data_IF_118395673235
#
_entry.id   IF_118395673235
#
_cell.length_a   1.000
_cell.length_b   1.000
_cell.length_c   1.000
_cell.angle_alpha   90.00
_cell.angle_beta   90.00
_cell.angle_gamma   90.00
#
_symmetry.space_group_name_H-M   'P 1'
#
loop_
_entity.id
_entity.type
_entity.pdbx_description
1 polymer ?
#
# COMPACT_ATOMS: atom_id res chain seq x y z
N UNK A 1 0.18 31.67 6.03
CA UNK A 1 0.60 32.02 5.19
C UNK A 1 -0.19 32.27 3.99
N UNK A 2 -0.39 31.08 3.55
CA UNK A 2 -1.23 31.09 2.30
C UNK A 2 -2.79 31.05 2.18
N UNK A 3 -3.59 31.24 3.48
CA UNK A 3 -4.61 31.82 3.52
C UNK A 3 -5.06 33.45 3.13
N UNK A 4 -3.42 34.29 3.93
CA UNK A 4 -3.80 35.57 3.09
C UNK A 4 -3.31 36.17 1.92
N UNK A 5 -2.43 35.53 1.10
CA UNK A 5 -2.43 34.83 -0.30
C UNK A 5 -3.34 34.85 -1.07
N UNK A 6 -4.16 33.80 -0.54
CA UNK A 6 -5.80 33.79 -1.20
C UNK A 6 -6.88 34.42 -0.84
N UNK A 7 -6.57 35.69 0.14
CA UNK A 7 -7.56 36.77 0.35
C UNK A 7 -9.08 36.49 1.12
N UNK A 8 -7.95 34.97 1.90
CA UNK A 8 -9.23 34.50 3.02
C UNK A 8 -9.33 34.62 4.34
N UNK A 9 -8.07 35.96 4.14
CA UNK A 9 -7.51 36.78 5.22
C UNK A 9 -7.06 38.07 5.08
N UNK A 10 -7.66 39.41 5.67
CA UNK A 10 -7.62 40.40 5.52
C UNK A 10 -5.93 40.97 5.56
N UNK A 11 -5.76 40.67 7.10
CA UNK A 11 -4.21 40.69 7.95
C UNK A 11 -3.09 39.51 7.13
N UNK A 12 -1.55 39.86 7.12
CA UNK A 12 -0.85 39.12 6.56
C UNK A 12 -0.65 38.43 8.08
N UNK A 13 0.27 37.41 8.53
CA UNK A 13 0.38 36.55 9.88
C UNK A 13 1.77 37.35 10.41
N UNK A 14 1.19 37.89 11.45
CA UNK A 14 3.28 37.89 12.18
C UNK A 14 4.03 36.89 12.13
N UNK A 15 4.67 37.96 12.25
CA UNK A 15 6.13 37.12 12.55
C UNK A 15 6.40 35.92 13.66
N UNK A 16 5.77 36.55 14.47
CA UNK A 16 5.77 35.58 15.94
C UNK A 16 4.55 34.61 15.47
N UNK A 17 3.30 34.28 14.92
CA UNK A 17 2.48 33.83 14.31
C UNK A 17 3.03 32.46 13.57
N UNK A 18 4.27 32.88 12.53
CA UNK A 18 5.10 31.87 11.90
C UNK A 18 6.27 31.25 12.97
N UNK A 19 6.72 31.97 13.38
CA UNK A 19 7.69 31.31 14.16
C UNK A 19 7.33 30.35 15.37
N UNK A 20 6.06 30.73 15.86
CA UNK A 20 4.97 29.74 17.12
C UNK A 20 4.60 28.69 15.80
N UNK A 21 4.12 28.74 14.86
CA UNK A 21 4.03 27.51 14.00
C UNK A 21 5.20 26.48 13.16
N UNK A 22 6.16 27.23 13.25
CA UNK A 22 7.29 26.39 12.96
C UNK A 22 8.29 25.40 13.86
N UNK A 23 7.76 26.23 15.38
CA UNK A 23 8.03 25.31 16.34
C UNK A 23 7.48 24.25 16.89
N UNK A 24 6.19 24.89 16.48
CA UNK A 24 4.89 23.65 16.65
C UNK A 24 5.05 22.32 16.00
N UNK A 25 5.43 22.81 14.40
CA UNK A 25 5.91 21.28 13.91
C UNK A 25 6.97 20.71 13.58
N UNK A 26 8.19 21.39 14.47
CA UNK A 26 9.23 20.55 15.12
C UNK A 26 9.10 19.79 16.49
N UNK A 27 8.04 20.41 17.49
CA UNK A 27 7.95 19.84 18.72
C UNK A 27 6.73 18.49 18.28
N UNK A 28 6.07 18.61 17.03
CA UNK A 28 5.20 17.65 17.02
C UNK A 28 5.61 16.71 16.17
N UNK A 29 7.02 16.94 15.44
CA UNK A 29 7.55 15.54 14.59
C UNK A 29 8.57 15.14 16.01
N UNK A 30 9.36 15.54 16.85
CA UNK A 30 10.06 15.12 17.68
C UNK A 30 8.92 14.14 18.75
N UNK A 31 7.53 14.46 19.06
CA UNK A 31 6.59 13.64 19.71
C UNK A 31 6.40 11.99 18.99
N UNK A 32 6.35 12.73 17.95
CA UNK A 32 5.97 11.45 16.52
C UNK A 32 6.95 10.24 16.70
N UNK A 33 8.14 10.87 16.30
CA UNK A 33 9.55 9.68 16.69
C UNK A 33 9.39 9.26 18.56
N UNK A 34 9.07 10.12 19.36
CA UNK A 34 9.27 9.68 20.58
C UNK A 34 8.13 8.31 20.68
N UNK A 35 6.79 8.66 20.28
CA UNK A 35 6.01 8.01 20.31
C UNK A 35 5.87 6.07 19.38
N UNK A 36 6.63 6.56 18.42
CA UNK A 36 6.83 5.23 17.55
C UNK A 36 7.87 4.59 17.92
N UNK A 37 8.83 5.35 18.49
CA UNK A 37 10.38 4.50 19.56
C UNK A 37 9.54 3.31 20.28
N UNK A 38 8.79 4.57 21.38
CA UNK A 38 8.35 3.49 22.63
C UNK A 38 7.04 2.39 22.11
N UNK A 39 6.35 3.02 20.91
CA UNK A 39 5.24 1.66 20.13
C UNK A 39 6.25 0.71 20.06
N UNK A 40 7.39 1.00 19.07
CA UNK A 40 8.20 -0.14 18.53
C UNK A 40 9.17 -1.44 19.75
N UNK A 41 9.18 -0.52 20.56
CA UNK A 41 9.75 -1.05 22.17
C UNK A 41 8.33 -2.03 22.74
N UNK A 42 7.49 -1.81 22.70
CA UNK A 42 6.40 -2.25 23.20
C UNK A 42 6.07 -3.34 22.37
N UNK A 43 5.49 -3.38 21.06
CA UNK A 43 5.73 -4.39 20.12
C UNK A 43 6.83 -5.51 20.86
N UNK A 44 8.18 -5.29 20.27
CA UNK A 44 9.11 -6.25 20.33
C UNK A 44 8.72 -7.13 21.77
N UNK A 45 8.56 -6.29 23.32
CA UNK A 45 7.94 -6.61 24.43
C UNK A 45 6.84 -7.90 24.80
N UNK A 46 5.33 -7.98 23.54
CA UNK A 46 4.50 -8.10 23.16
C UNK A 46 5.12 -9.84 21.90
N UNK A 47 6.03 -9.41 21.73
CA UNK A 47 6.68 -10.61 20.97
C UNK A 47 7.24 -11.80 21.67
N UNK A 48 8.06 -10.83 22.38
CA UNK A 48 8.72 -11.95 23.28
C UNK A 48 7.77 -12.89 24.52
N UNK A 49 6.89 -12.15 24.92
CA UNK A 49 5.45 -12.38 25.16
C UNK A 49 4.92 -13.61 24.46
N UNK A 50 5.39 -13.44 23.42
CA UNK A 50 4.13 -14.27 22.28
C UNK A 50 2.67 -13.62 21.94
N UNK A 51 2.61 -13.09 23.11
CA UNK A 51 0.87 -12.28 22.44
C UNK A 51 0.50 -11.62 21.17
N UNK A 52 1.67 -11.47 20.35
CA UNK A 52 1.78 -11.02 18.96
C UNK A 52 2.56 -11.89 17.97
N UNK A 53 1.98 -12.34 17.14
CA UNK A 53 2.71 -13.25 15.91
C UNK A 53 3.94 -12.46 15.26
N UNK A 54 4.89 -12.55 15.08
CA UNK A 54 5.62 -12.31 14.20
C UNK A 54 5.38 -11.78 13.37
N UNK A 55 5.65 -10.26 13.14
CA UNK A 55 4.95 -9.63 11.50
C UNK A 55 6.11 -10.17 10.32
N UNK A 56 6.24 -11.32 10.47
CA UNK A 56 6.42 -12.39 9.06
C UNK A 56 5.78 -11.55 7.88
N UNK A 57 6.68 -11.57 7.13
CA UNK A 57 6.87 -10.68 5.53
C UNK A 57 5.42 -11.44 4.97
N UNK A 58 4.34 -11.32 5.25
CA UNK A 58 3.48 -12.15 4.35
C UNK A 58 3.71 -12.08 3.21
N UNK A 59 4.08 -12.90 2.76
CA UNK A 59 4.69 -13.01 0.97
C UNK A 59 2.55 -13.69 0.56
N UNK A 60 2.05 -12.02 0.02
CA UNK A 60 0.58 -12.40 -0.75
C UNK A 60 1.02 -13.48 -2.08
N UNK A 61 1.07 -14.81 -1.23
CA UNK A 61 0.50 -15.92 -2.05
C UNK A 61 -0.93 -16.42 -2.51
N UNK A 62 -1.81 -15.89 -3.47
CA UNK A 62 -3.11 -16.08 -4.16
C UNK A 62 -2.95 -15.96 -5.27
N UNK A 63 -4.29 -15.94 -5.74
CA UNK A 63 -4.60 -15.62 -7.19
C UNK A 63 -4.92 -14.04 -7.18
N UNK A 64 -4.99 -13.30 -6.00
CA UNK A 64 -5.19 -12.01 -6.13
C UNK A 64 -3.90 -11.39 -6.13
N UNK A 65 -2.86 -11.64 -6.35
CA UNK A 65 -1.50 -11.05 -6.18
C UNK A 65 -0.63 -11.44 -7.18
N UNK A 66 -1.12 -11.50 -8.69
CA UNK A 66 -0.55 -11.89 -9.50
C UNK A 66 -0.79 -10.33 -10.19
N UNK A 67 0.44 -10.23 -10.36
CA UNK A 67 0.86 -9.14 -11.44
C UNK A 67 -0.34 -9.52 -12.81
N UNK A 68 -0.93 -9.40 -13.51
CA UNK A 68 -1.50 -10.02 -14.73
C UNK A 68 -0.32 -9.80 -15.89
N UNK A 69 0.45 -10.36 -16.20
CA UNK A 69 1.29 -10.28 -17.32
C UNK A 69 1.37 -11.94 -17.82
N UNK A 70 0.72 -11.84 -18.66
CA UNK A 70 0.39 -13.29 -19.60
C UNK A 70 -1.10 -13.74 -19.92
N UNK A 71 -1.36 -14.09 -21.40
CA UNK A 71 -1.10 -14.29 -22.70
C UNK A 71 -1.66 -13.90 -23.51
N UNK A 72 -1.29 -13.15 -24.77
CA UNK A 72 -2.18 -12.80 -25.84
C UNK A 72 -3.20 -13.48 -26.74
N UNK A 73 -3.76 -14.68 -25.87
CA UNK A 73 -4.44 -15.75 -26.20
C UNK A 73 -5.78 -16.28 -25.56
N UNK A 74 -6.77 -17.00 -26.06
CA UNK A 74 -7.44 -17.61 -25.22
C UNK A 74 -6.95 -19.17 -24.49
N UNK A 75 -7.06 -19.04 -23.29
CA UNK A 75 -6.45 -20.02 -22.59
C UNK A 75 -7.67 -21.28 -21.96
N UNK A 76 -7.60 -22.09 -22.03
CA UNK A 76 -8.82 -23.60 -21.50
C UNK A 76 -9.27 -23.04 -20.55
N UNK A 77 -8.18 -22.81 -19.94
CA UNK A 77 -8.57 -23.21 -18.04
C UNK A 77 -8.69 -21.30 -17.37
N UNK A 78 -10.00 -21.48 -16.65
CA UNK A 78 -10.54 -19.82 -16.40
C UNK A 78 -9.59 -19.03 -15.44
N UNK A 79 -9.17 -18.19 -15.35
CA UNK A 79 -8.22 -17.41 -14.35
C UNK A 79 -9.55 -16.06 -13.87
N UNK A 80 -9.37 -15.95 -12.82
CA UNK A 80 -9.74 -15.11 -12.06
C UNK A 80 -8.75 -14.01 -11.02
N UNK A 81 -8.63 -12.77 -11.25
CA UNK A 81 -8.43 -11.56 -11.03
C UNK A 81 -9.04 -10.89 -9.59
N UNK A 82 -8.24 -10.37 -9.02
CA UNK A 82 -9.23 -9.01 -7.61
C UNK A 82 -10.64 -9.06 -8.23
N UNK A 83 -10.24 -8.12 -9.70
CA UNK A 83 -11.11 -7.18 -10.14
C UNK A 83 -11.97 -7.66 -11.56
N UNK A 84 -11.43 -8.75 -12.08
CA UNK A 84 -11.37 -9.51 -13.45
C UNK A 84 -11.66 -11.19 -13.49
N UNK A 85 -12.46 -11.53 -13.52
CA UNK A 85 -13.53 -12.99 -13.95
C UNK A 85 -12.38 -13.15 -16.05
N UNK A 86 -11.76 -14.24 -16.03
CA UNK A 86 -11.63 -14.17 -17.42
C UNK A 86 -12.24 -15.95 -17.54
N UNK A 87 -13.71 -15.95 -18.17
CA UNK A 87 -14.00 -17.42 -18.47
C UNK A 87 -13.23 -18.05 -19.46
N UNK A 88 -12.58 -19.06 -19.66
CA UNK A 88 -11.59 -20.33 -20.12
C UNK A 88 -12.68 -20.33 -21.60
N UNK A 89 -12.05 -20.21 -22.99
CA UNK A 89 -12.25 -20.52 -23.43
C UNK A 89 -12.54 -21.65 -24.44
N UNK A 90 -13.55 -22.49 -24.93
CA UNK A 90 -13.73 -23.88 -25.32
C UNK A 90 -12.81 -23.77 -26.32
N UNK A 91 -12.30 -25.03 -26.71
CA UNK A 91 -10.94 -25.91 -27.89
C UNK A 91 -12.08 -26.61 -28.35
N UNK A 92 -12.20 -26.72 -29.73
CA UNK A 92 -12.72 -27.72 -30.39
C UNK A 92 -11.21 -29.18 -29.94
N UNK A 93 -12.43 -30.38 -30.15
CA UNK A 93 -11.14 -31.84 -29.85
C UNK A 93 -10.09 -31.50 -31.26
N UNK A 94 -9.10 -31.66 -31.13
CA UNK A 94 -8.47 -31.53 -32.65
C UNK A 94 -7.24 -30.51 -33.14
N UNK A 95 -7.39 -29.16 -32.48
CA UNK A 95 -6.77 -28.15 -32.51
C UNK A 95 -4.79 -28.11 -32.14
N UNK A 96 -4.74 -29.58 -31.90
CA UNK A 96 -3.47 -29.80 -31.33
C UNK A 96 -2.84 -30.49 -32.03
N UNK A 97 -2.75 -30.65 -33.74
CA UNK A 97 -2.13 -31.23 -34.45
C UNK A 97 -1.72 -30.61 -35.18
N UNK A 98 0.05 -30.42 -35.02
CA UNK A 98 0.63 -29.71 -35.68
C UNK A 98 1.96 -29.20 -34.59
N UNK A 99 2.18 -30.25 -34.24
CA UNK A 99 4.02 -29.88 -33.93
C UNK A 99 4.82 -31.46 -34.88
N UNK A 100 5.12 -30.86 -36.00
CA UNK A 100 5.58 -31.78 -36.87
C UNK A 100 6.83 -32.91 -36.14
N UNK A 101 6.94 -33.47 -36.57
CA UNK A 101 8.53 -34.17 -36.66
C UNK A 101 9.99 -33.99 -36.80
#
# INVERSE_FOLDING_TARGET
FSAWIRKKREDPPTIEEILRNENYKEEMKQKIKDVSEKDKLLQAKEYEERLVAEPSHTQVKGHASASYYGKKGPSRDPTSTANVFQPGAWMPPGSSSSQNK
#
